data_IF_142736079348
#
_entry.id   IF_142736079348
#
_cell.length_a   1.000
_cell.length_b   1.000
_cell.length_c   1.000
_cell.angle_alpha   90.00
_cell.angle_beta   90.00
_cell.angle_gamma   90.00
#
_symmetry.space_group_name_H-M   'P 1'
#
loop_
_entity.id
_entity.type
_entity.pdbx_description
1 polymer ?
#
# COMPACT_ATOMS: atom_id res chain seq x y z
N UNK A 1 -17.13 32.07 -4.29
CA UNK A 1 -18.45 32.05 -3.51
C UNK A 1 -18.75 29.99 -3.31
N UNK A 2 -18.52 29.61 -4.27
CA UNK A 2 -18.89 28.21 -4.23
C UNK A 2 -17.96 27.36 -3.47
N UNK A 3 -16.72 27.32 -3.23
CA UNK A 3 -15.78 27.01 -2.89
C UNK A 3 -16.32 26.51 -0.80
N UNK A 4 -16.65 27.76 -0.38
CA UNK A 4 -16.96 27.87 0.57
C UNK A 4 -18.00 27.11 1.20
N UNK A 5 -18.98 27.33 0.57
CA UNK A 5 -20.55 26.54 1.15
C UNK A 5 -19.77 25.00 0.63
N UNK A 6 -19.24 24.58 -0.27
CA UNK A 6 -18.97 23.31 -0.31
C UNK A 6 -18.09 22.26 1.01
N UNK A 7 -17.47 23.63 1.86
CA UNK A 7 -16.45 23.11 2.68
C UNK A 7 -17.26 23.35 4.03
N UNK A 8 -18.25 24.31 4.22
CA UNK A 8 -19.23 23.87 5.15
C UNK A 8 -20.27 22.96 4.76
N UNK A 9 -20.81 22.36 4.13
CA UNK A 9 -21.49 21.20 3.85
C UNK A 9 -20.73 20.24 4.13
N UNK A 10 -19.31 20.16 3.66
CA UNK A 10 -18.56 18.99 4.00
C UNK A 10 -18.06 18.95 5.80
N UNK A 11 -17.92 20.17 6.21
CA UNK A 11 -17.25 20.08 7.54
C UNK A 11 -19.19 19.95 8.48
N UNK A 12 -20.13 20.04 7.78
CA UNK A 12 -21.36 19.53 8.58
C UNK A 12 -21.73 17.84 8.96
N UNK A 13 -20.92 17.18 7.84
CA UNK A 13 -21.24 15.94 7.80
C UNK A 13 -20.45 14.84 9.00
N UNK A 14 -21.54 13.71 8.97
CA UNK A 14 -20.95 13.06 10.03
C UNK A 14 -19.30 12.46 10.21
N UNK A 15 -18.72 11.86 10.91
CA UNK A 15 -17.34 11.09 10.79
C UNK A 15 -17.16 10.29 9.65
N UNK A 16 -17.41 9.44 9.73
CA UNK A 16 -17.38 8.17 8.94
C UNK A 16 -17.30 9.08 7.38
N UNK A 17 -18.54 9.50 7.20
CA UNK A 17 -18.77 10.36 5.98
C UNK A 17 -17.88 11.23 5.52
N UNK A 18 -17.18 11.66 6.63
CA UNK A 18 -15.96 12.52 5.56
C UNK A 18 -14.72 12.06 5.51
N UNK A 19 -14.96 10.96 6.43
CA UNK A 19 -13.05 9.93 6.07
C UNK A 19 -13.81 9.44 4.92
N UNK A 20 -14.86 8.45 4.39
CA UNK A 20 -15.22 8.03 3.28
C UNK A 20 -15.01 8.87 2.12
N UNK A 21 -15.04 10.41 2.00
CA UNK A 21 -15.14 11.44 0.85
C UNK A 21 -14.56 11.87 1.17
N UNK A 22 -13.45 12.20 2.10
CA UNK A 22 -12.11 12.43 2.03
C UNK A 22 -11.16 11.31 1.34
N UNK A 23 -11.41 10.17 1.34
CA UNK A 23 -10.71 8.88 0.97
C UNK A 23 -11.00 9.05 -0.28
N UNK A 24 -12.33 8.92 -0.94
CA UNK A 24 -12.50 9.04 -1.94
C UNK A 24 -11.69 10.07 -2.97
N UNK A 25 -11.38 11.29 -2.46
CA UNK A 25 -10.97 12.31 -3.49
C UNK A 25 -9.55 12.23 -2.98
N UNK A 26 -8.98 11.53 -2.08
CA UNK A 26 -7.71 11.51 -1.68
C UNK A 26 -7.45 9.80 -2.60
N UNK A 27 -7.97 9.05 -2.75
CA UNK A 27 -7.64 8.22 -3.89
C UNK A 27 -8.02 8.51 -5.47
N UNK A 28 -8.55 9.72 -5.95
CA UNK A 28 -8.67 9.96 -7.34
C UNK A 28 -7.16 10.77 -7.23
N UNK A 29 -7.29 11.87 -6.01
CA UNK A 29 -6.15 12.53 -6.67
C UNK A 29 -4.45 12.15 -6.31
N UNK A 30 -4.53 11.20 -5.47
CA UNK A 30 -3.29 10.07 -4.77
C UNK A 30 -3.16 9.26 -5.92
N UNK A 31 -4.11 8.41 -6.49
CA UNK A 31 -3.89 7.40 -7.79
C UNK A 31 -2.96 8.27 -8.89
N UNK A 32 -2.86 9.28 -8.78
CA UNK A 32 -2.22 10.25 -10.07
C UNK A 32 -1.27 10.27 -9.40
N UNK A 33 -0.24 11.03 -7.96
CA UNK A 33 0.63 11.06 -7.48
C UNK A 33 1.70 9.92 -7.26
N UNK A 34 0.44 8.56 -6.86
CA UNK A 34 1.81 7.47 -6.42
C UNK A 34 2.02 6.87 -8.24
N UNK A 35 0.73 7.43 -9.09
CA UNK A 35 1.49 6.54 -10.37
C UNK A 35 2.47 7.07 -10.83
N UNK A 36 2.68 8.91 -10.34
CA UNK A 36 3.97 9.51 -10.79
C UNK A 36 5.29 8.66 -10.05
N UNK A 37 5.19 8.71 -8.77
CA UNK A 37 6.38 7.91 -8.20
C UNK A 37 6.39 6.72 -8.31
N UNK A 38 5.90 5.69 -8.70
CA UNK A 38 5.92 4.81 -9.56
C UNK A 38 6.47 4.84 -10.80
N UNK A 39 6.86 5.48 -11.82
CA UNK A 39 7.10 6.05 -12.71
C UNK A 39 8.86 6.42 -12.36
N UNK A 40 8.48 7.54 -11.42
CA UNK A 40 10.09 7.96 -11.09
C UNK A 40 11.30 6.45 -10.60
N UNK A 41 10.37 5.73 -9.68
CA UNK A 41 10.89 4.45 -8.97
C UNK A 41 11.48 3.33 -10.41
N UNK A 42 10.81 3.48 -11.01
CA UNK A 42 10.64 2.98 -12.45
C UNK A 42 12.28 3.52 -13.06
N UNK A 43 12.40 4.94 -13.46
CA UNK A 43 13.49 5.42 -13.93
C UNK A 43 14.43 5.33 -13.01
N UNK A 44 14.56 5.09 -11.87
CA UNK A 44 15.65 4.94 -10.68
C UNK A 44 15.99 3.75 -10.98
N UNK A 45 15.36 2.52 -10.68
CA UNK A 45 15.31 1.42 -11.96
C UNK A 45 15.97 0.82 -12.81
N UNK A 46 15.62 1.94 -13.72
CA UNK A 46 16.47 1.31 -14.91
C UNK A 46 18.13 2.35 -15.22
N UNK A 47 17.78 2.97 -14.94
CA UNK A 47 19.46 3.81 -13.99
C UNK A 47 20.26 3.31 -13.46
N UNK A 48 19.76 2.38 -12.33
CA UNK A 48 20.76 1.66 -11.47
C UNK A 48 20.94 0.23 -12.43
N UNK A 49 20.35 -0.36 -13.22
CA UNK A 49 20.17 -1.48 -13.88
C UNK A 49 20.96 -1.01 -15.76
N UNK A 50 21.29 -0.17 -15.96
CA UNK A 50 22.32 0.34 -17.02
C UNK A 50 21.30 0.25 -17.97
N UNK A 51 19.86 0.27 -17.88
CA UNK A 51 18.98 0.07 -19.12
C UNK A 51 18.51 1.63 -19.44
N UNK A 52 18.32 1.91 -20.91
CA UNK A 52 17.71 2.88 -21.25
C UNK A 52 16.68 3.48 -20.66
N UNK A 53 15.95 4.78 -20.14
CA UNK A 53 15.34 4.91 -19.55
C UNK A 53 13.81 5.13 -20.43
N UNK A 54 12.90 4.30 -20.14
CA UNK A 54 11.56 4.29 -21.04
C UNK A 54 10.51 5.64 -20.65
N UNK A 55 11.00 6.42 -21.60
CA UNK A 55 10.04 7.81 -22.03
C UNK A 55 8.65 7.72 -22.28
N UNK A 56 8.56 6.50 -23.00
CA UNK A 56 7.53 5.83 -23.37
C UNK A 56 6.13 5.34 -21.96
N UNK A 57 7.00 5.44 -20.97
CA UNK A 57 6.15 4.95 -19.73
C UNK A 57 6.56 3.43 -20.18
N UNK A 58 5.47 2.67 -18.74
CA UNK A 58 5.19 1.04 -18.75
C UNK A 58 4.11 0.96 -18.80
N UNK A 59 3.50 0.43 -19.62
CA UNK A 59 2.39 0.24 -19.39
C UNK A 59 1.84 -0.78 -18.71
N UNK A 60 0.46 -0.38 -18.02
CA UNK A 60 -0.40 -1.07 -17.06
C UNK A 60 0.40 -1.07 -15.73
N UNK A 61 1.77 -0.31 -15.30
CA UNK A 61 2.38 -0.24 -14.17
C UNK A 61 1.73 0.93 -13.42
N UNK A 62 1.03 1.72 -13.90
CA UNK A 62 0.58 3.05 -13.63
C UNK A 62 -0.93 2.54 -13.08
N UNK A 63 -1.77 1.30 -13.83
CA UNK A 63 -2.77 0.89 -13.58
C UNK A 63 -2.45 -0.29 -12.33
N UNK A 64 -1.85 -0.98 -12.27
CA UNK A 64 -1.30 -2.04 -11.42
C UNK A 64 -1.39 -1.29 -9.41
N UNK A 65 -0.26 -0.18 -10.00
CA UNK A 65 0.12 0.50 -9.24
C UNK A 65 -1.01 1.62 -8.06
N UNK A 66 -2.05 1.93 -9.02
CA UNK A 66 -3.55 2.35 -9.32
C UNK A 66 -4.58 1.54 -8.14
N UNK A 67 -4.73 0.38 -8.75
CA UNK A 67 -5.14 -0.96 -8.16
C UNK A 67 -4.99 -1.06 -7.01
N UNK A 68 -3.58 -1.58 -6.31
CA UNK A 68 -2.82 -1.37 -5.24
C UNK A 68 -2.80 -0.61 -4.46
N UNK A 69 -2.46 0.55 -4.91
CA UNK A 69 -2.77 1.89 -4.25
C UNK A 69 -4.44 1.65 -3.78
N UNK A 70 -5.15 1.51 -4.37
CA UNK A 70 -7.08 1.49 -3.91
C UNK A 70 -7.01 0.04 -3.26
N UNK A 71 -6.67 -0.95 -3.30
CA UNK A 71 -6.34 -2.03 -2.43
C UNK A 71 -6.30 -1.78 -1.00
N UNK A 72 -4.96 -1.40 -0.78
CA UNK A 72 -4.54 -0.73 0.38
C UNK A 72 -5.20 -0.06 1.56
N UNK A 73 -5.92 0.92 0.58
CA UNK A 73 -6.64 1.68 0.74
C UNK A 73 -8.03 1.07 1.48
N UNK A 74 -8.93 0.24 0.48
CA UNK A 74 -9.84 -0.54 1.77
C UNK A 74 -9.09 -1.36 2.34
N UNK A 75 -8.09 -1.83 2.36
CA UNK A 75 -7.54 -2.75 3.38
C UNK A 75 -7.56 -1.98 4.97
N UNK A 76 -6.81 -0.65 4.78
CA UNK A 76 -6.92 0.14 5.75
C UNK A 76 -8.31 0.66 6.51
N UNK A 77 -9.77 1.05 5.38
CA UNK A 77 -10.61 1.33 5.93
C UNK A 77 -10.62 0.14 6.74
N UNK A 78 -10.68 -0.85 6.49
CA UNK A 78 -11.45 -2.56 6.73
C UNK A 78 -10.84 -2.22 8.33
N UNK A 79 -9.29 -2.63 8.03
CA UNK A 79 -8.58 -2.45 9.11
C UNK A 79 -9.25 -1.45 10.22
N UNK A 80 -9.20 -0.44 10.10
CA UNK A 80 -10.20 0.98 10.83
C UNK A 80 -10.97 0.70 11.14
N UNK A 81 -11.95 0.22 10.66
CA UNK A 81 -13.28 -0.36 10.65
C UNK A 81 -13.32 -1.08 12.03
N UNK A 82 -12.60 -1.88 11.83
CA UNK A 82 -11.89 -3.41 12.97
C UNK A 82 -11.67 -3.18 14.02
N UNK A 83 -10.72 -2.09 13.78
CA UNK A 83 -9.53 -1.79 15.65
C UNK A 83 -10.81 -0.93 16.07
N UNK A 84 -11.87 -0.16 14.80
CA UNK A 84 -12.88 1.04 15.84
C UNK A 84 -13.80 0.34 16.46
N UNK A 85 -14.58 -1.23 16.22
CA UNK A 85 -15.23 -1.89 16.36
C UNK A 85 -15.20 -2.50 17.69
N UNK A 86 -13.96 -3.26 17.69
CA UNK A 86 -13.04 -3.87 18.90
C UNK A 86 -13.08 -3.03 19.77
N UNK A 87 -12.59 -1.92 19.87
CA UNK A 87 -12.11 -1.06 20.67
C UNK A 87 -13.64 -0.78 21.54
N UNK A 88 -14.56 0.33 20.72
CA UNK A 88 -15.67 -0.13 21.15
C UNK A 88 -16.34 -0.60 21.89
N UNK A 89 -15.89 -1.93 21.70
CA UNK A 89 -16.64 -2.83 22.46
C UNK A 89 -16.06 -3.48 23.51
N UNK A 90 -14.98 -3.03 22.94
CA UNK A 90 -13.53 -3.68 24.76
C UNK A 90 -13.85 -2.42 26.04
N UNK A 91 -14.40 -0.73 25.21
CA UNK A 91 -14.75 -0.18 26.26
C UNK A 91 -16.46 -0.15 26.41
N UNK A 92 -17.01 -0.71 25.99
CA UNK A 92 -18.52 -1.13 26.05
C UNK A 92 -18.37 -2.22 27.49
N UNK A 93 -17.80 -3.12 27.12
CA UNK A 93 -17.46 -4.24 28.13
C UNK A 93 -16.83 -3.48 29.43
N UNK A 94 -15.39 -3.09 29.47
CA UNK A 94 -15.43 -2.15 30.68
C UNK A 94 -16.38 -1.59 31.46
N UNK A 95 -16.43 -0.51 30.26
CA UNK A 95 -17.71 0.21 31.13
C UNK A 95 -18.96 -0.27 31.69
N UNK A 96 -19.74 -1.34 31.05
CA UNK A 96 -20.71 -2.20 31.79
C UNK A 96 -20.46 -2.97 32.82
N UNK A 97 -18.35 -3.33 33.27
CA UNK A 97 -18.23 -3.47 34.63
C UNK A 97 -18.40 -2.01 35.71
N UNK A 98 -17.88 -0.89 35.09
CA UNK A 98 -18.21 0.15 35.99
C UNK A 98 -18.83 1.01 36.03
N UNK A 99 -20.03 0.60 35.60
CA UNK A 99 -21.58 1.51 35.41
C UNK A 99 -22.69 0.63 36.71
N UNK A 100 -22.16 0.14 37.35
CA UNK A 100 -23.07 0.11 38.68
C UNK A 100 -22.98 1.88 39.29
N UNK A 101 -23.49 2.17 38.67
CA UNK A 101 -23.64 3.81 39.46
C UNK A 101 -23.67 5.33 39.02
N UNK A 102 -22.73 5.40 37.64
CA UNK A 102 -22.61 6.61 37.46
C UNK A 102 -22.80 7.28 35.82
N UNK A 103 -23.54 8.01 35.70
CA UNK A 103 -24.22 8.70 34.21
C UNK A 103 -23.20 10.02 33.40
N UNK A 104 -22.92 10.01 32.46
CA UNK A 104 -22.58 11.36 31.66
C UNK A 104 -20.97 12.21 31.91
N UNK A 105 -20.43 10.96 31.41
CA UNK A 105 -18.98 11.89 30.73
C UNK A 105 -18.07 10.25 30.40
N UNK A 106 -17.33 10.15 29.63
CA UNK A 106 -16.38 9.18 29.60
C UNK A 106 -15.36 9.73 31.18
N UNK A 107 -15.14 8.81 32.04
CA UNK A 107 -13.69 9.18 32.66
C UNK A 107 -12.84 8.71 32.58
N UNK A 108 -12.06 9.49 33.07
CA UNK A 108 -10.76 9.02 32.71
C UNK A 108 -9.99 7.63 33.40
N UNK A 109 -10.01 6.27 32.53
CA UNK A 109 -9.97 5.09 32.85
C UNK A 109 -8.58 5.13 33.47
N UNK A 110 -8.88 4.77 35.31
CA UNK A 110 -7.20 4.00 35.83
C UNK A 110 -6.37 3.61 35.01
N UNK A 111 -5.23 3.89 34.55
CA UNK A 111 -4.31 3.25 33.69
C UNK A 111 -3.88 1.97 33.81
N UNK A 112 -3.92 1.30 34.89
CA UNK A 112 -3.98 -0.34 35.03
C UNK A 112 -5.15 -1.06 34.10
N UNK A 113 -6.36 -0.19 34.29
CA UNK A 113 -7.55 -0.78 33.61
C UNK A 113 -7.43 -0.30 32.05
N UNK A 114 -6.42 0.72 31.52
CA UNK A 114 -6.41 1.29 29.95
C UNK A 114 -5.72 -0.02 29.56
N UNK A 115 -4.26 -0.53 30.30
CA UNK A 115 -3.41 -1.37 29.66
C UNK A 115 -4.14 -2.48 29.61
N UNK A 116 -5.09 -3.11 30.04
CA UNK A 116 -5.81 -4.60 29.96
C UNK A 116 -6.64 -4.19 29.18
N UNK A 117 -7.11 -3.29 28.92
CA UNK A 117 -8.22 -3.09 27.36
C UNK A 117 -7.28 -2.55 26.08
N UNK A 118 -6.23 -1.97 26.43
CA UNK A 118 -5.23 -1.96 25.31
C UNK A 118 -4.64 -3.10 24.78
N UNK A 119 -4.25 -4.09 25.47
CA UNK A 119 -3.80 -5.29 25.63
C UNK A 119 -4.69 -6.02 24.45
N UNK A 120 -6.03 -6.09 25.05
CA UNK A 120 -6.95 -6.51 24.22
C UNK A 120 -7.22 -6.65 23.01
N UNK A 121 -7.24 -5.23 22.75
CA UNK A 121 -7.62 -4.64 21.26
C UNK A 121 -6.41 -4.45 20.95
N UNK A 122 -5.00 -4.41 20.78
CA UNK A 122 -4.04 -4.62 20.21
C UNK A 122 -4.12 -6.21 19.56
N UNK A 123 -4.38 -7.43 20.59
CA UNK A 123 -4.50 -8.26 20.32
C UNK A 123 -5.10 -8.38 19.15
N UNK A 124 -6.28 -8.22 19.06
CA UNK A 124 -7.20 -8.22 18.51
C UNK A 124 -7.42 -7.40 17.01
N UNK A 125 -6.37 -6.36 16.81
CA UNK A 125 -6.22 -5.66 15.80
C UNK A 125 -4.92 -6.30 15.38
N UNK A 126 -4.13 -7.04 15.52
CA UNK A 126 -3.08 -7.72 15.35
C UNK A 126 -3.29 -8.94 14.80
N UNK A 127 -4.33 -9.37 15.30
CA UNK A 127 -5.20 -10.60 14.52
C UNK A 127 -5.65 -10.00 12.93
N UNK A 128 -6.75 -9.70 13.19
CA UNK A 128 -7.27 -8.86 12.25
C UNK A 128 -6.43 -8.67 11.23
N UNK A 129 -5.77 -7.68 11.40
CA UNK A 129 -4.93 -7.25 10.34
C UNK A 129 -3.36 -8.16 10.28
N UNK A 130 -3.47 -9.30 10.29
CA UNK A 130 -2.86 -10.29 10.00
C UNK A 130 -3.77 -11.20 9.07
N UNK A 131 -5.06 -11.27 9.34
CA UNK A 131 -5.86 -12.36 8.65
C UNK A 131 -6.60 -11.63 7.04
N UNK A 132 -6.39 -9.69 7.22
CA UNK A 132 -6.64 -9.03 5.91
C UNK A 132 -5.44 -9.20 5.16
N UNK A 133 -4.38 -9.07 6.10
CA UNK A 133 -2.88 -9.07 5.13
C UNK A 133 -2.36 -10.24 4.63
N UNK A 134 -2.84 -11.49 5.47
CA UNK A 134 -2.34 -13.18 4.88
C UNK A 134 -2.30 -13.28 3.41
N UNK A 135 -4.00 -12.73 2.58
CA UNK A 135 -3.83 -12.99 0.74
C UNK A 135 -2.32 -12.00 0.47
N UNK A 136 -2.08 -11.43 0.72
CA UNK A 136 -1.15 -10.55 0.07
C UNK A 136 -0.10 -11.06 0.95
N UNK A 137 0.66 -12.15 1.28
CA UNK A 137 1.97 -12.14 1.68
C UNK A 137 3.07 -12.91 1.07
N UNK A 138 2.39 -12.96 -0.13
CA UNK A 138 3.63 -13.33 -1.10
C UNK A 138 4.30 -11.84 -1.76
N UNK A 139 3.47 -10.47 -1.82
CA UNK A 139 3.98 -9.33 -1.71
C UNK A 139 5.12 -8.89 -0.36
N UNK A 140 4.43 -9.60 0.48
CA UNK A 140 4.96 -8.95 2.03
C UNK A 140 6.41 -9.82 2.55
N UNK A 141 6.31 -10.98 2.20
CA UNK A 141 7.94 -11.81 1.99
C UNK A 141 8.71 -11.00 1.00
N UNK A 142 8.42 -10.02 0.23
CA UNK A 142 9.13 -9.66 -0.67
C UNK A 142 9.61 -8.25 0.00
N UNK A 143 9.27 -7.66 0.71
CA UNK A 143 9.92 -6.40 1.50
C UNK A 143 10.43 -7.23 2.65
N UNK A 144 11.92 -6.06 2.77
CA UNK A 144 12.78 -6.73 4.26
C UNK A 144 11.82 -7.27 5.30
N UNK A 145 12.54 -8.39 6.20
CA UNK A 145 11.71 -8.94 7.21
C UNK A 145 11.01 -7.64 8.24
N UNK A 146 12.21 -7.15 8.49
CA UNK A 146 11.61 -5.77 9.37
C UNK A 146 10.23 -5.07 9.14
N UNK A 147 10.04 -5.13 7.69
CA UNK A 147 8.99 -4.42 7.23
C UNK A 147 8.14 -4.76 7.29
N UNK A 148 7.87 -5.98 6.74
CA UNK A 148 6.86 -6.91 6.93
C UNK A 148 6.06 -6.99 8.68
N UNK A 149 7.42 -7.15 9.44
CA UNK A 149 6.89 -7.29 11.02
C UNK A 149 6.63 -5.61 11.83
N UNK A 150 7.62 -5.02 11.16
CA UNK A 150 7.40 -3.45 12.32
C UNK A 150 6.25 -2.57 12.20
N UNK A 151 6.13 -2.45 10.40
CA UNK A 151 5.10 -1.34 9.96
C UNK A 151 3.73 -1.78 10.69
N UNK A 152 3.06 -3.05 10.66
CA UNK A 152 2.07 -3.63 11.15
C UNK A 152 1.50 -3.06 13.03
N UNK A 153 3.23 -2.89 13.63
CA UNK A 153 2.93 -2.78 15.05
C UNK A 153 3.37 -1.70 15.58
N UNK A 154 3.72 -0.32 15.02
CA UNK A 154 4.13 1.10 15.06
C UNK A 154 3.03 1.67 15.24
N UNK A 155 1.45 1.36 14.52
CA UNK A 155 0.56 2.15 14.32
C UNK A 155 -0.17 2.05 16.23
N UNK A 156 0.16 0.61 16.46
CA UNK A 156 -0.58 0.27 17.69
C UNK A 156 -0.06 1.04 18.90
N UNK A 157 1.07 0.94 19.30
CA UNK A 157 1.23 1.90 20.56
C UNK A 157 1.10 3.29 20.35
N UNK A 158 1.21 3.56 19.32
CA UNK A 158 1.40 5.40 18.77
C UNK A 158 -0.70 5.24 19.35
N UNK A 159 -1.64 4.75 18.53
CA UNK A 159 -2.64 4.84 18.75
C UNK A 159 -3.59 4.89 20.13
N UNK A 160 -2.82 3.65 20.66
CA UNK A 160 -2.76 3.12 22.26
C UNK A 160 -2.09 4.58 23.13
N UNK A 161 -1.10 5.11 22.57
CA UNK A 161 -1.23 6.13 23.40
C UNK A 161 -1.62 7.54 23.96
N UNK A 162 -2.38 7.63 22.43
CA UNK A 162 -3.10 9.05 21.98
C UNK A 162 -4.62 8.52 22.58
N UNK A 163 -4.67 7.53 22.54
CA UNK A 163 -6.49 6.55 23.29
C UNK A 163 -6.22 7.05 24.61
N UNK A 164 -5.65 7.55 25.58
CA UNK A 164 -5.71 8.04 26.94
C UNK A 164 -6.34 9.57 26.95
N UNK A 165 -6.29 10.05 25.37
CA UNK A 165 -6.81 11.46 25.38
C UNK A 165 -8.04 11.50 23.96
N UNK A 166 -9.06 11.17 24.24
CA UNK A 166 -9.78 10.70 23.22
C UNK A 166 -10.16 11.76 21.97
N UNK A 167 -10.07 13.29 22.85
CA UNK A 167 -9.58 14.12 21.87
C UNK A 167 -8.17 14.13 20.60
N UNK A 168 -6.91 13.18 21.21
CA UNK A 168 -6.35 12.73 20.34
C UNK A 168 -6.21 12.15 19.24
N UNK A 169 -7.36 10.77 19.14
CA UNK A 169 -6.90 9.78 18.68
C UNK A 169 -7.39 10.15 17.23
N UNK A 170 -7.79 11.40 16.81
CA UNK A 170 -7.66 11.85 15.61
C UNK A 170 -6.57 12.25 15.30
N UNK A 171 -5.64 12.59 15.71
CA UNK A 171 -4.63 13.44 15.18
C UNK A 171 -3.15 12.02 15.09
N UNK A 172 -3.49 10.80 16.37
CA UNK A 172 -2.70 9.97 16.36
C UNK A 172 -3.27 8.93 15.07
N UNK A 173 -4.33 9.07 14.63
CA UNK A 173 -5.02 8.24 13.60
C UNK A 173 -4.24 8.78 12.11
N UNK A 174 -4.45 9.91 12.09
CA UNK A 174 -3.80 10.84 10.58
C UNK A 174 -2.51 10.46 10.76
N UNK A 175 -1.11 10.76 11.88
CA UNK A 175 0.23 10.07 11.88
C UNK A 175 0.42 8.93 11.86
N UNK A 176 -0.21 8.13 12.06
CA UNK A 176 -0.12 6.60 11.54
C UNK A 176 0.01 6.50 10.29
N UNK A 177 -1.50 6.91 9.58
CA UNK A 177 -1.67 7.02 8.26
C UNK A 177 -0.28 7.53 7.12
N UNK A 178 0.21 8.76 7.15
CA UNK A 178 1.55 9.35 6.93
C UNK A 178 2.44 8.69 7.09
N UNK A 179 3.22 8.35 8.29
CA UNK A 179 4.15 7.34 8.64
C UNK A 179 3.75 5.81 7.76
N UNK A 180 2.93 4.88 7.60
CA UNK A 180 2.97 4.01 6.86
C UNK A 180 2.87 4.26 5.39
N UNK A 181 2.50 5.81 4.71
CA UNK A 181 2.56 5.89 3.73
C UNK A 181 4.52 6.15 3.21
N UNK A 182 4.73 7.13 4.20
CA UNK A 182 6.35 7.69 3.91
C UNK A 182 6.99 6.44 4.12
N UNK A 183 6.70 5.10 4.42
CA UNK A 183 7.49 4.09 4.27
C UNK A 183 7.34 3.48 3.30
N UNK A 184 5.97 3.51 2.92
CA UNK A 184 5.80 2.69 1.28
C UNK A 184 6.50 3.40 0.27
N UNK A 185 6.28 4.83 0.36
CA UNK A 185 6.95 5.44 -0.90
C UNK A 185 8.01 5.55 -0.81
N UNK A 186 9.17 5.32 0.55
CA UNK A 186 10.50 5.48 0.44
C UNK A 186 10.90 4.28 0.07
N UNK A 187 10.26 2.72 0.34
CA UNK A 187 10.51 1.32 0.04
C UNK A 187 10.40 1.01 -1.97
N UNK A 188 9.76 1.87 -2.42
CA UNK A 188 9.72 1.71 -3.74
C UNK A 188 10.81 2.34 -4.46
N UNK A 189 11.50 2.92 -3.68
CA UNK A 189 12.79 4.03 -4.47
C UNK A 189 14.06 2.90 -4.14
N UNK A 190 13.82 1.95 -3.21
CA UNK A 190 14.92 0.76 -3.09
C UNK A 190 15.00 -0.06 -4.52
N UNK A 191 16.25 -0.29 -4.91
CA UNK A 191 15.99 -0.93 -6.02
C UNK A 191 15.56 -2.30 -6.26
N UNK A 192 16.11 -2.84 -4.73
CA UNK A 192 16.30 -4.49 -4.70
C UNK A 192 14.44 -4.77 -4.29
N UNK A 193 13.63 -4.02 -3.60
CA UNK A 193 12.65 -4.24 -3.17
C UNK A 193 11.32 -4.00 -4.13
N UNK A 194 12.02 -2.80 -5.13
CA UNK A 194 11.46 -2.74 -6.40
C UNK A 194 11.76 -3.54 -7.68
N UNK A 195 12.49 -4.82 -7.24
CA UNK A 195 13.19 -5.69 -8.79
C UNK A 195 11.89 -6.76 -8.05
N UNK A 196 11.84 -6.85 -6.62
CA UNK A 196 11.01 -7.97 -6.32
C UNK A 196 9.42 -7.47 -6.80
N UNK A 197 9.07 -6.35 -6.65
CA UNK A 197 7.86 -6.30 -6.78
C UNK A 197 7.12 -6.16 -8.15
N UNK A 198 8.79 -5.89 -9.22
CA UNK A 198 8.39 -6.09 -10.72
C UNK A 198 8.29 -7.86 -10.72
N UNK A 199 8.90 -8.49 -10.62
CA UNK A 199 8.97 -9.88 -10.35
C UNK A 199 7.61 -10.71 -10.07
N UNK A 200 7.20 -10.07 -8.58
CA UNK A 200 5.96 -10.85 -7.72
C UNK A 200 4.55 -10.28 -9.48
N UNK A 201 4.50 -8.77 -9.90
CA UNK A 201 3.66 -8.63 -11.41
C UNK A 201 4.20 -9.18 -12.86
N UNK A 202 5.39 -10.23 -12.68
CA UNK A 202 5.57 -10.37 -14.02
C UNK A 202 6.12 -9.23 -15.32
N UNK A 203 6.67 -8.11 -14.71
CA UNK A 203 7.15 -6.99 -15.46
C UNK A 203 8.30 -7.17 -15.48
N UNK A 204 9.16 -8.08 -14.59
CA UNK A 204 10.78 -7.75 -14.60
C UNK A 204 11.03 -8.38 -13.18
N UNK A 205 12.54 -8.86 -13.51
CA UNK A 205 13.31 -9.75 -12.66
C UNK A 205 12.69 -11.47 -12.74
N UNK A 206 11.83 -12.02 -14.08
CA UNK A 206 11.21 -13.00 -14.67
C UNK A 206 11.95 -13.96 -15.77
N UNK A 207 12.26 -15.28 -15.50
CA UNK A 207 13.12 -15.62 -16.91
C UNK A 207 11.99 -16.05 -17.39
N UNK A 208 12.19 -15.52 -18.81
CA UNK A 208 10.95 -15.67 -20.13
C UNK A 208 11.90 -16.15 -21.06
N UNK A 209 11.06 -16.85 -22.35
CA UNK A 209 11.11 -17.39 -23.52
C UNK A 209 10.21 -16.55 -24.41
N UNK A 210 10.54 -15.40 -25.51
CA UNK A 210 10.13 -14.43 -26.50
C UNK A 210 10.34 -14.96 -27.81
N UNK A 211 9.26 -15.46 -28.43
CA UNK A 211 9.17 -15.31 -29.67
C UNK A 211 9.00 -14.40 -30.44
N UNK A 212 9.96 -14.04 -31.61
CA UNK A 212 9.23 -13.03 -32.08
C UNK A 212 9.93 -13.04 -33.78
N UNK A 213 9.09 -11.87 -34.65
CA UNK A 213 9.56 -12.04 -35.91
C UNK A 213 11.07 -11.50 -36.10
N UNK A 214 12.10 -12.00 -36.93
CA UNK A 214 13.15 -10.80 -37.28
C UNK A 214 13.70 -11.11 -38.58
N UNK A 215 14.24 -10.23 -39.21
CA UNK A 215 14.93 -9.74 -40.41
C UNK A 215 14.86 -10.73 -40.94
N UNK A 216 14.13 -11.40 -42.27
CA UNK A 216 14.52 -12.48 -43.11
C UNK A 216 14.16 -13.93 -42.49
N UNK A 217 13.43 -14.12 -40.94
CA UNK A 217 12.99 -15.17 -40.16
C UNK A 217 12.20 -15.54 -39.81
N UNK A 218 10.82 -15.76 -39.86
CA UNK A 218 9.94 -15.67 -39.57
C UNK A 218 9.56 -15.58 -37.63
N UNK A 219 10.38 -16.88 -37.58
CA UNK A 219 10.20 -17.10 -36.04
C UNK A 219 11.90 -16.88 -35.16
N UNK A 220 12.39 -15.93 -34.47
CA UNK A 220 13.34 -15.80 -33.49
C UNK A 220 13.31 -16.17 -32.19
N UNK A 221 13.96 -16.82 -31.37
CA UNK A 221 13.67 -16.75 -30.21
C UNK A 221 14.57 -16.70 -29.05
N UNK A 222 14.68 -15.93 -27.86
CA UNK A 222 15.56 -15.41 -27.44
C UNK A 222 14.70 -15.59 -25.99
N UNK A 223 15.59 -16.29 -24.85
CA UNK A 223 15.33 -16.91 -23.80
C UNK A 223 16.21 -16.08 -22.67
N UNK A 224 16.04 -15.48 -21.62
CA UNK A 224 16.66 -14.40 -20.86
C UNK A 224 15.78 -13.66 -19.54
N UNK A 225 16.25 -13.43 -18.71
CA UNK A 225 15.65 -12.52 -17.86
C UNK A 225 15.04 -11.24 -17.65
N UNK A 226 13.59 -11.06 -18.29
CA UNK A 226 13.05 -10.19 -18.28
C UNK A 226 13.35 -8.80 -17.53
N UNK A 227 13.99 -7.83 -17.74
CA UNK A 227 14.59 -7.02 -17.29
C UNK A 227 13.49 -5.64 -17.14
N UNK A 228 12.32 -5.63 -18.44
CA UNK A 228 11.49 -4.60 -18.34
C UNK A 228 10.22 -4.58 -19.65
N UNK A 229 9.18 -4.62 -19.09
CA UNK A 229 8.07 -4.24 -20.31
C UNK A 229 7.72 -3.01 -20.80
N UNK A 230 7.92 -2.68 -22.07
CA UNK A 230 7.49 -0.98 -22.09
C UNK A 230 6.35 -1.01 -22.74
N UNK A 231 5.63 -0.06 -23.32
CA UNK A 231 4.95 -0.04 -24.43
C UNK A 231 5.03 -0.36 -25.89
N UNK A 232 6.61 -0.06 -26.39
CA UNK A 232 7.22 -0.22 -27.17
C UNK A 232 8.30 -1.43 -27.70
N UNK A 233 8.64 -1.75 -26.30
CA UNK A 233 9.75 -2.61 -26.22
C UNK A 233 9.58 -4.22 -24.92
N UNK A 234 10.28 -5.10 -25.45
CA UNK A 234 10.67 -6.11 -24.22
C UNK A 234 12.15 -6.17 -24.17
N UNK A 235 12.52 -5.75 -23.01
CA UNK A 235 13.81 -5.98 -22.42
C UNK A 235 14.43 -6.93 -21.69
N UNK A 236 14.82 -7.67 -22.48
CA UNK A 236 15.87 -9.33 -21.78
C UNK A 236 17.04 -9.38 -21.79
N UNK A 237 17.40 -9.62 -20.71
CA UNK A 237 18.85 -10.01 -20.43
C UNK A 237 19.61 -11.02 -20.76
N UNK A 238 20.38 -11.23 -21.46
CA UNK A 238 20.90 -12.52 -22.25
C UNK A 238 22.69 -12.49 -22.10
N UNK A 239 23.42 -13.70 -21.40
CA UNK A 239 24.28 -13.01 -21.59
C UNK A 239 25.30 -12.00 -20.35
N UNK A 240 24.22 -11.39 -19.97
CA UNK A 240 24.95 -10.07 -19.09
C UNK A 240 24.22 -9.04 -20.24
N UNK A 241 24.01 -8.74 -21.40
CA UNK A 241 23.67 -7.93 -21.89
C UNK A 241 22.01 -7.79 -22.32
N UNK A 242 22.06 -6.33 -22.72
CA UNK A 242 20.35 -6.14 -22.58
C UNK A 242 19.86 -6.02 -24.13
N UNK A 243 18.76 -6.62 -24.27
CA UNK A 243 18.55 -6.89 -25.50
C UNK A 243 17.06 -6.33 -25.92
N UNK A 244 17.24 -5.06 -26.26
CA UNK A 244 15.68 -4.37 -26.98
C UNK A 244 15.08 -4.95 -28.16
N UNK A 245 13.41 -5.95 -28.22
CA UNK A 245 12.64 -6.47 -28.77
C UNK A 245 11.33 -5.65 -28.80
N UNK A 246 11.37 -5.22 -30.19
CA UNK A 246 10.22 -4.38 -30.29
C UNK A 246 8.62 -5.31 -29.83
N UNK A 247 7.72 -4.76 -29.56
CA UNK A 247 6.46 -4.92 -28.61
C UNK A 247 5.52 -5.34 -30.05
N UNK A 248 5.50 -5.01 -31.02
CA UNK A 248 5.48 -5.12 -32.77
C UNK A 248 5.29 -6.15 -33.52
N UNK A 249 6.70 -6.62 -32.91
CA UNK A 249 7.77 -8.22 -33.25
C UNK A 249 7.54 -9.22 -32.16
N UNK A 250 6.87 -9.12 -31.54
CA UNK A 250 6.41 -10.35 -30.35
C UNK A 250 5.23 -10.65 -30.77
N UNK A 251 5.52 -12.32 -30.93
CA UNK A 251 4.42 -13.19 -31.09
C UNK A 251 4.05 -14.01 -29.61
N UNK A 252 4.97 -14.18 -28.82
CA UNK A 252 4.72 -14.94 -27.65
C UNK A 252 5.48 -14.62 -26.67
N UNK A 253 5.09 -14.87 -25.27
CA UNK A 253 6.18 -14.75 -24.34
C UNK A 253 5.53 -16.12 -23.10
N UNK A 254 6.26 -16.78 -22.91
CA UNK A 254 6.51 -17.58 -22.46
C UNK A 254 7.00 -17.45 -20.97
N UNK A 255 6.38 -18.04 -19.79
CA UNK A 255 6.87 -17.47 -18.51
C UNK A 255 6.85 -18.93 -17.57
#
# INVERSE_FOLDING_TARGET
>A
MKIKQIIEKFVGLSLPLKILISSFVTALGGSTFIGLIAELALYKYAYLNDLRIPFEGVPYLRFNVVFLSLLFFFTAILVFAGVSIIIKFALNVAYTQIKIGQKTSLPEMPFKQYLKVASIAAIYSAVFFGAIIMPFMGWINSLPWYLSNTIPLIPIPITLYFMRKPKHIKYALIGSYLIVISIFIFNLFNAETYSKFMKELKYGGVDVTVHYSCEGKANCVSSGELYLRTSEYVVLKVDGEAIEIPNSSVKKISY
#
